data_IF_328588097111
#
_entry.id   IF_328588097111
#
_cell.length_a   1.000
_cell.length_b   1.000
_cell.length_c   1.000
_cell.angle_alpha   90.00
_cell.angle_beta   90.00
_cell.angle_gamma   90.00
#
_symmetry.space_group_name_H-M   'P 1'
#
loop_
_entity.id
_entity.type
_entity.pdbx_description
1 polymer ?
#
# COMPACT_ATOMS: atom_id res chain seq x y z
N UNK A 1 12.35 6.03 18.89
CA UNK A 1 11.11 6.15 19.19
C UNK A 1 9.58 6.59 18.22
N UNK A 2 8.79 5.75 17.43
CA UNK A 2 7.97 5.95 16.67
C UNK A 2 6.89 7.56 17.40
N UNK A 3 7.19 8.24 16.55
CA UNK A 3 6.26 9.61 16.47
C UNK A 3 5.00 9.06 16.43
N UNK A 4 3.94 8.69 17.65
CA UNK A 4 2.73 9.14 17.31
C UNK A 4 1.87 9.84 16.93
N UNK A 5 0.73 9.49 16.18
CA UNK A 5 -0.49 11.12 15.96
C UNK A 5 -1.04 11.21 16.96
N UNK A 6 -0.90 12.30 17.45
CA UNK A 6 -1.24 13.11 18.87
C UNK A 6 -2.56 13.75 18.76
N UNK A 7 -2.75 14.41 17.49
CA UNK A 7 -4.77 14.43 17.55
C UNK A 7 -5.44 13.64 16.56
N UNK A 8 -6.42 14.38 16.73
CA UNK A 8 -7.25 13.90 15.69
C UNK A 8 -7.59 14.67 14.56
N UNK A 9 -7.07 15.60 14.50
CA UNK A 9 -6.68 16.73 13.23
C UNK A 9 -5.61 16.05 12.82
N UNK A 10 -4.72 16.09 13.17
CA UNK A 10 -3.39 14.95 12.47
C UNK A 10 -3.70 14.25 11.81
N UNK A 11 -4.71 12.98 12.35
CA UNK A 11 -5.17 11.83 12.03
C UNK A 11 -6.06 11.96 10.83
N UNK A 12 -6.87 13.33 10.63
CA UNK A 12 -7.70 13.70 9.67
C UNK A 12 -7.16 14.04 8.35
N UNK A 13 -6.09 15.27 8.87
CA UNK A 13 -5.14 15.61 8.05
C UNK A 13 -4.61 14.35 6.97
N UNK A 14 -4.19 13.32 7.28
CA UNK A 14 -3.17 12.25 7.14
C UNK A 14 -4.66 11.20 6.56
N UNK A 15 -5.35 10.88 6.55
CA UNK A 15 -6.30 10.42 5.64
C UNK A 15 -6.87 11.20 4.89
N UNK A 16 -7.12 12.59 4.80
CA UNK A 16 -7.40 13.26 3.79
C UNK A 16 -6.38 13.32 2.53
N UNK A 17 -4.92 13.44 2.91
CA UNK A 17 -3.88 13.51 1.94
C UNK A 17 -4.01 11.67 1.15
N UNK A 18 -4.61 10.93 2.07
CA UNK A 18 -4.83 9.34 1.51
C UNK A 18 -5.89 9.68 0.37
N UNK A 19 -6.72 9.93 0.57
CA UNK A 19 -7.58 10.04 -0.08
C UNK A 19 -7.70 10.54 -0.91
N UNK A 20 -7.42 11.94 -0.92
CA UNK A 20 -6.35 12.70 -1.96
C UNK A 20 -5.60 12.21 -3.19
N UNK A 21 -4.70 11.24 -2.90
CA UNK A 21 -3.71 10.82 -3.40
C UNK A 21 -4.63 9.59 -4.13
N UNK A 22 -5.58 8.88 -3.79
CA UNK A 22 -6.05 7.88 -4.37
C UNK A 22 -7.12 8.44 -5.66
N UNK A 23 -7.97 9.38 -4.85
CA UNK A 23 -9.01 10.45 -6.16
C UNK A 23 -8.23 10.63 -7.03
N UNK A 24 -7.28 11.61 -6.85
CA UNK A 24 -5.82 11.73 -8.24
C UNK A 24 -5.39 11.54 -8.87
N UNK A 25 -5.09 9.92 -8.66
CA UNK A 25 -4.37 9.25 -9.48
C UNK A 25 -5.01 8.09 -10.40
N UNK A 26 -4.39 7.46 -11.10
CA UNK A 26 -5.35 6.77 -11.42
C UNK A 26 -4.13 5.27 -11.62
N UNK A 27 -3.25 4.68 -11.43
CA UNK A 27 -2.35 3.31 -11.29
C UNK A 27 -1.48 3.60 -10.06
N UNK A 28 -1.30 2.90 -9.59
CA UNK A 28 -1.09 2.71 -8.26
C UNK A 28 0.07 1.26 -8.06
N UNK A 29 1.47 1.35 -7.41
CA UNK A 29 2.14 0.21 -7.24
C UNK A 29 2.20 -0.06 -5.50
N UNK A 30 1.95 -1.06 -5.38
CA UNK A 30 1.97 -1.89 -3.77
C UNK A 30 3.52 -2.18 -3.70
N UNK A 31 4.53 -2.18 -2.94
CA UNK A 31 5.47 -3.00 -2.73
C UNK A 31 5.31 -3.40 -1.12
N UNK A 32 5.71 -5.02 -1.15
CA UNK A 32 5.81 -5.19 0.07
C UNK A 32 7.38 -5.30 0.29
N UNK A 33 7.61 -5.65 2.06
CA UNK A 33 8.84 -5.92 2.25
C UNK A 33 9.71 -7.06 1.47
N UNK A 34 10.86 -7.67 2.06
CA UNK A 34 11.76 -7.93 1.39
C UNK A 34 11.62 -9.46 1.64
N UNK A 35 10.91 -9.79 2.79
CA UNK A 35 10.02 -11.07 3.36
C UNK A 35 8.78 -11.11 3.66
N UNK A 36 8.05 -10.85 2.84
CA UNK A 36 6.40 -11.01 2.81
C UNK A 36 6.00 -11.96 3.79
N UNK A 37 5.34 -11.97 4.91
CA UNK A 37 4.55 -12.64 5.55
C UNK A 37 3.29 -12.38 4.86
N UNK A 38 2.21 -13.04 6.23
CA UNK A 38 0.77 -12.79 5.62
C UNK A 38 -0.16 -11.55 5.67
N UNK A 39 0.48 -10.84 6.77
CA UNK A 39 -0.30 -9.54 6.98
C UNK A 39 0.12 -8.85 6.15
N UNK A 40 1.43 -8.71 5.65
CA UNK A 40 2.54 -7.95 3.88
C UNK A 40 1.02 -8.32 3.02
N UNK A 41 1.01 -9.64 2.67
CA UNK A 41 0.34 -10.32 1.69
C UNK A 41 -1.02 -9.45 1.75
N UNK A 42 -1.93 -9.80 2.71
CA UNK A 42 -3.19 -9.62 3.39
C UNK A 42 -3.45 -7.99 3.26
N UNK A 43 -2.58 -7.27 3.44
CA UNK A 43 -2.61 -5.41 3.46
C UNK A 43 -2.57 -5.13 2.20
N UNK A 44 -1.64 -5.74 1.06
CA UNK A 44 -1.59 -5.22 0.15
C UNK A 44 -2.53 -5.49 -1.03
N UNK A 45 -3.02 -6.81 -0.49
CA UNK A 45 -4.67 -7.42 -1.17
C UNK A 45 -5.65 -6.59 -1.17
N UNK A 46 -6.05 -6.40 0.46
CA UNK A 46 -6.86 -5.37 0.56
C UNK A 46 -6.96 -4.24 -0.08
N UNK A 47 -5.70 -3.36 0.36
CA UNK A 47 -5.52 -2.19 -0.53
C UNK A 47 -5.72 -2.12 -1.84
N UNK A 48 -5.05 -3.37 -2.41
CA UNK A 48 -5.64 -3.14 -4.03
C UNK A 48 -6.98 -2.99 -4.51
N UNK A 49 -7.84 -4.02 -3.64
CA UNK A 49 -9.25 -4.51 -3.45
C UNK A 49 -9.93 -3.11 -3.38
N UNK A 50 -9.31 -2.56 -2.36
CA UNK A 50 -9.75 -0.71 -2.17
C UNK A 50 -10.21 0.27 -2.95
N UNK A 51 -8.39 0.01 -3.77
CA UNK A 51 -8.29 0.87 -4.93
C UNK A 51 -9.11 0.89 -6.24
N UNK A 52 -9.12 -0.61 -6.00
CA UNK A 52 -10.20 -0.96 -7.41
C UNK A 52 -11.66 -0.76 -7.49
N UNK A 53 -12.01 -0.39 -6.02
CA UNK A 53 -13.82 -0.09 -6.00
C UNK A 53 -13.68 1.78 -6.27
N UNK A 54 -12.64 2.18 -6.49
CA UNK A 54 -12.32 3.62 -7.23
C UNK A 54 -12.18 3.68 -8.50
N UNK A 55 -12.06 2.50 -9.10
CA UNK A 55 -11.55 2.40 -10.52
C UNK A 55 -10.58 2.36 -10.72
N UNK A 56 -9.48 2.39 -9.91
CA UNK A 56 -8.13 2.75 -10.01
C UNK A 56 -7.44 1.64 -10.16
N UNK A 57 -6.42 1.61 -11.14
CA UNK A 57 -5.42 0.41 -11.57
C UNK A 57 -4.19 0.07 -9.94
N UNK A 58 -4.04 -1.13 -9.90
CA UNK A 58 -3.34 -1.63 -8.44
C UNK A 58 -2.37 -2.72 -9.21
N UNK A 59 -1.46 -2.22 -8.54
CA UNK A 59 -0.05 -3.63 -8.92
C UNK A 59 0.71 -4.04 -8.16
N UNK A 60 0.61 -5.47 -7.85
CA UNK A 60 1.26 -5.34 -6.57
C UNK A 60 2.82 -6.25 -6.74
N UNK A 61 4.13 -5.79 -5.99
CA UNK A 61 4.96 -6.68 -6.13
C UNK A 61 5.40 -7.24 -4.91
N UNK A 62 5.64 -8.63 -4.89
CA UNK A 62 6.01 -9.03 -4.03
C UNK A 62 7.53 -9.21 -4.33
N UNK A 63 8.57 -9.40 -3.84
CA UNK A 63 9.71 -10.03 -3.78
C UNK A 63 10.03 -11.25 -3.31
N UNK A 64 9.59 -12.43 -4.57
CA UNK A 64 10.44 -13.74 -4.14
C UNK A 64 11.81 -13.67 -4.98
N UNK A 65 12.53 -14.78 -4.14
CA UNK A 65 13.84 -14.69 -4.57
C UNK A 65 13.94 -15.22 -6.26
N UNK A 66 14.77 -14.05 -6.87
CA UNK A 66 15.29 -14.86 -7.90
C UNK A 66 16.05 -15.80 -7.77
N UNK A 67 15.32 -17.47 -8.14
CA UNK A 67 16.28 -18.44 -8.36
C UNK A 67 17.72 -17.96 -8.93
N UNK A 68 18.75 -18.27 -8.49
CA UNK A 68 20.27 -18.02 -8.50
C UNK A 68 20.21 -18.73 -10.00
N UNK A 69 20.01 -19.41 -10.66
CA UNK A 69 19.76 -19.82 -11.79
C UNK A 69 19.78 -18.80 -12.95
N UNK A 70 18.41 -17.35 -12.45
CA UNK A 70 17.88 -16.18 -13.67
C UNK A 70 19.04 -15.01 -13.17
N UNK A 71 19.62 -15.08 -12.28
CA UNK A 71 20.08 -14.02 -11.86
C UNK A 71 21.50 -13.37 -12.63
#
# INVERSE_FOLDING_TARGET
>A
MKAGIATIAEKNRIINNIIKAITSRDNFLLIGHKNPDEDCIASMVAFGLLLSKFSKSAYLVIRSEIHQHFQ
#
